data_IF_335186711026
#
_entry.id   IF_335186711026
#
_cell.length_a   1.000
_cell.length_b   1.000
_cell.length_c   1.000
_cell.angle_alpha   90.00
_cell.angle_beta   90.00
_cell.angle_gamma   90.00
#
_symmetry.space_group_name_H-M   'P 1'
#
loop_
_entity.id
_entity.type
_entity.pdbx_description
1 polymer ?
#
# COMPACT_ATOMS: atom_id res chain seq x y z
N UNK A 1 -39.96 0.78 -29.38
CA UNK A 1 -39.40 0.41 -27.86
C UNK A 1 -40.07 0.77 -27.08
N UNK A 2 -41.04 0.26 -26.10
CA UNK A 2 -42.02 0.65 -25.29
C UNK A 2 -41.00 1.25 -23.69
N UNK A 3 -41.22 2.42 -23.79
CA UNK A 3 -40.38 2.73 -22.24
C UNK A 3 -40.81 2.89 -21.22
N UNK A 4 -41.88 2.20 -21.31
CA UNK A 4 -42.62 2.23 -19.69
C UNK A 4 -42.04 0.68 -19.12
N UNK A 5 -41.54 0.12 -19.29
CA UNK A 5 -40.82 -0.65 -18.94
C UNK A 5 -40.08 -0.73 -18.53
N UNK A 6 -38.94 0.54 -18.73
CA UNK A 6 -37.84 0.85 -17.78
C UNK A 6 -37.54 0.63 -16.08
N UNK A 7 -38.80 1.44 -15.18
CA UNK A 7 -38.91 1.10 -13.93
C UNK A 7 -38.73 -0.07 -13.11
N UNK A 8 -39.28 -0.71 -14.12
CA UNK A 8 -38.94 -2.29 -13.67
C UNK A 8 -37.43 -3.27 -13.67
N UNK A 9 -36.65 -2.35 -14.51
CA UNK A 9 -35.51 -2.96 -14.69
C UNK A 9 -34.49 -2.44 -13.66
N UNK A 10 -35.17 -0.75 -13.45
CA UNK A 10 -34.22 0.05 -12.03
C UNK A 10 -33.40 -0.54 -10.95
N UNK A 11 -34.26 -1.73 -10.44
CA UNK A 11 -33.54 -2.26 -9.29
C UNK A 11 -32.59 -3.19 -10.01
N UNK A 12 -31.96 -3.45 -11.08
CA UNK A 12 -31.09 -4.86 -10.99
C UNK A 12 -30.11 -3.71 -12.08
N UNK A 13 -30.71 -2.83 -12.65
CA UNK A 13 -29.00 -1.60 -12.68
C UNK A 13 -28.57 -0.84 -11.60
N UNK A 14 -29.12 -0.59 -10.76
CA UNK A 14 -28.87 -0.18 -9.91
C UNK A 14 -27.85 -1.08 -8.80
N UNK A 15 -28.12 -2.22 -8.74
CA UNK A 15 -27.47 -3.76 -8.32
C UNK A 15 -26.04 -3.39 -8.98
N UNK A 16 -26.23 -3.90 -10.30
CA UNK A 16 -25.18 -3.49 -11.43
C UNK A 16 -24.05 -2.84 -11.41
N UNK A 17 -24.65 -1.46 -11.07
CA UNK A 17 -23.84 -0.27 -11.20
C UNK A 17 -22.94 -0.42 -9.45
N UNK A 18 -23.46 -0.33 -8.64
CA UNK A 18 -23.38 -0.79 -7.21
C UNK A 18 -22.16 -1.85 -7.21
N UNK A 19 -22.47 -3.21 -8.14
CA UNK A 19 -21.39 -4.22 -7.51
C UNK A 19 -20.08 -3.56 -8.50
N UNK A 20 -20.28 -3.25 -9.63
CA UNK A 20 -19.18 -2.89 -10.23
C UNK A 20 -18.17 -1.88 -10.02
N UNK A 21 -18.80 -0.15 -9.53
CA UNK A 21 -18.19 0.49 -9.00
C UNK A 21 -17.51 0.19 -7.56
N UNK A 22 -18.17 -0.81 -6.61
CA UNK A 22 -17.38 -1.73 -5.53
C UNK A 22 -16.45 -2.62 -6.09
N UNK A 23 -16.44 -3.60 -7.12
CA UNK A 23 -15.25 -3.67 -7.35
C UNK A 23 -14.43 -3.43 -8.45
N UNK A 24 -14.30 -2.22 -8.83
CA UNK A 24 -13.46 -1.40 -9.94
C UNK A 24 -12.70 -1.10 -8.58
N UNK A 25 -13.39 0.22 -7.35
CA UNK A 25 -12.58 0.24 -6.49
C UNK A 25 -11.52 -0.83 -5.75
N UNK A 26 -12.67 -1.53 -5.17
CA UNK A 26 -11.55 -2.98 -4.80
C UNK A 26 -10.20 -3.06 -5.07
N UNK A 27 -10.31 -3.59 -6.66
CA UNK A 27 -9.08 -3.95 -7.59
C UNK A 27 -8.18 -2.55 -8.01
N UNK A 28 -8.57 -1.16 -8.02
CA UNK A 28 -8.29 -0.24 -8.61
C UNK A 28 -6.94 0.49 -7.32
N UNK A 29 -7.61 0.12 -5.94
CA UNK A 29 -6.79 0.74 -4.87
C UNK A 29 -5.86 -0.50 -4.56
N UNK A 30 -6.07 -1.49 -4.80
CA UNK A 30 -4.59 -3.00 -5.46
C UNK A 30 -3.77 -2.61 -5.69
N UNK A 31 -3.91 -2.51 -7.35
CA UNK A 31 -3.29 -2.36 -8.49
C UNK A 31 -2.26 -0.71 -8.14
N UNK A 32 -3.27 0.42 -7.93
CA UNK A 32 -2.44 1.17 -7.26
C UNK A 32 -1.55 1.25 -6.42
N UNK A 33 -1.75 0.96 -5.40
CA UNK A 33 -1.13 0.22 -4.10
C UNK A 33 0.13 -1.04 -4.33
N UNK A 34 0.25 -1.10 -5.58
CA UNK A 34 1.06 -2.52 -5.61
C UNK A 34 0.99 -3.40 -4.49
N UNK A 35 -0.26 -3.60 -4.14
CA UNK A 35 -0.80 -5.62 -3.81
C UNK A 35 -1.07 -6.13 -4.90
N UNK A 36 -1.02 -7.01 -4.98
CA UNK A 36 -0.73 -8.07 -3.84
C UNK A 36 0.70 -8.42 -4.17
N UNK A 37 1.24 -7.92 -3.21
CA UNK A 37 2.40 -7.90 -2.51
C UNK A 37 3.31 -8.93 -1.63
N UNK A 38 3.20 -10.22 -1.68
CA UNK A 38 3.69 -11.33 -1.04
C UNK A 38 4.70 -11.70 -0.14
N UNK A 39 5.66 -10.46 -0.64
CA UNK A 39 6.96 -10.50 0.14
C UNK A 39 7.55 -9.34 -0.19
N UNK A 40 7.84 -8.79 0.78
CA UNK A 40 8.64 -6.97 0.69
C UNK A 40 9.74 -6.93 1.78
N UNK A 41 10.77 -6.56 1.45
CA UNK A 41 12.27 -7.08 1.77
C UNK A 41 12.26 -6.23 3.53
N UNK A 42 11.74 -5.64 3.82
CA UNK A 42 11.36 -5.15 4.99
C UNK A 42 10.84 -6.13 6.26
N UNK A 43 9.91 -6.99 5.28
CA UNK A 43 9.62 -8.15 6.27
C UNK A 43 10.41 -9.55 6.95
N UNK A 44 11.80 -9.05 6.54
CA UNK A 44 13.41 -9.69 6.72
C UNK A 44 13.49 -9.39 7.86
N UNK A 45 13.03 -7.92 8.25
CA UNK A 45 13.55 -7.47 9.94
C UNK A 45 12.60 -8.22 10.97
N UNK A 46 13.18 -8.35 12.04
CA UNK A 46 12.35 -9.14 12.74
C UNK A 46 11.80 -7.74 13.49
N UNK A 47 12.14 -6.68 13.83
CA UNK A 47 11.73 -5.72 14.41
C UNK A 47 10.59 -5.10 13.65
N UNK A 48 10.00 -5.80 12.65
CA UNK A 48 9.37 -5.05 11.64
C UNK A 48 7.63 -5.80 11.34
N UNK A 49 8.00 -6.74 12.49
CA UNK A 49 6.32 -7.59 13.48
C UNK A 49 5.62 -6.25 13.89
N UNK A 50 6.42 -5.07 14.87
CA UNK A 50 5.80 -4.31 15.71
C UNK A 50 5.16 -3.14 14.52
N UNK A 51 5.34 -3.11 13.51
CA UNK A 51 4.67 -2.16 12.51
C UNK A 51 3.32 -1.73 12.38
N UNK A 52 2.67 -2.67 12.64
CA UNK A 52 1.09 -2.91 12.60
C UNK A 52 0.55 -2.62 14.28
N UNK A 53 1.58 -2.62 15.13
CA UNK A 53 0.72 -2.10 16.70
C UNK A 53 1.72 -1.16 17.24
N UNK A 54 2.95 -1.35 17.56
CA UNK A 54 3.42 -0.37 18.47
C UNK A 54 4.45 0.44 18.45
N UNK A 55 5.21 0.49 17.05
CA UNK A 55 6.23 0.88 16.57
C UNK A 55 5.86 1.89 15.22
N UNK A 56 5.95 2.97 14.95
CA UNK A 56 6.82 3.34 13.94
C UNK A 56 7.50 3.82 13.14
N UNK A 57 7.79 3.30 11.41
CA UNK A 57 8.79 3.07 10.94
C UNK A 57 8.87 4.02 9.44
N UNK A 58 10.04 4.11 9.49
CA UNK A 58 10.60 4.99 8.16
C UNK A 58 11.84 4.23 7.74
N UNK A 59 11.02 3.93 6.25
CA UNK A 59 12.06 3.34 5.22
C UNK A 59 12.57 4.38 3.93
N UNK A 60 13.88 3.99 4.03
CA UNK A 60 14.21 4.82 2.78
C UNK A 60 14.87 4.18 1.49
N UNK A 61 14.23 4.29 0.26
CA UNK A 61 14.53 2.93 -0.51
C UNK A 61 16.58 3.52 -1.41
N UNK A 62 17.09 2.64 -1.28
CA UNK A 62 18.10 2.65 -2.30
C UNK A 62 17.97 2.77 -3.30
N UNK A 63 16.97 3.32 -4.27
CA UNK A 63 16.46 3.62 -5.61
C UNK A 63 16.73 4.83 -5.71
N UNK A 64 16.79 5.92 -5.26
CA UNK A 64 17.18 7.04 -5.15
C UNK A 64 18.32 7.94 -5.31
N UNK A 65 18.54 8.22 -6.82
CA UNK A 65 20.03 8.19 -7.40
C UNK A 65 20.73 9.45 -5.77
N UNK A 66 20.36 10.22 -4.80
CA UNK A 66 20.90 10.60 -3.89
C UNK A 66 21.54 9.87 -2.39
N UNK A 67 20.89 8.55 -2.82
CA UNK A 67 20.96 7.55 -1.35
C UNK A 67 22.22 7.83 -1.20
N UNK A 68 22.82 7.53 -0.12
CA UNK A 68 24.14 7.14 0.41
C UNK A 68 23.96 6.36 1.75
N UNK A 69 24.29 5.49 1.83
CA UNK A 69 24.14 4.56 3.25
C UNK A 69 24.27 5.63 4.01
N UNK A 70 25.98 5.90 4.52
CA UNK A 70 25.78 6.34 5.53
C UNK A 70 25.27 8.03 5.83
N UNK A 71 25.23 8.41 4.63
CA UNK A 71 24.42 10.07 5.16
C UNK A 71 22.63 9.59 5.38
N UNK A 72 22.24 8.70 5.06
CA UNK A 72 21.12 8.10 5.53
C UNK A 72 21.24 8.10 6.87
N UNK A 73 21.85 6.93 7.15
CA UNK A 73 21.64 6.20 9.29
C UNK A 73 22.36 7.83 9.63
N UNK A 74 23.17 8.77 9.32
CA UNK A 74 23.60 10.14 10.12
C UNK A 74 22.41 10.50 10.17
N UNK A 75 21.19 11.08 9.25
CA UNK A 75 20.04 11.57 8.64
C UNK A 75 19.08 10.84 9.81
N UNK A 76 18.94 9.86 9.82
CA UNK A 76 18.01 8.76 10.94
C UNK A 76 18.42 8.92 12.17
N UNK A 77 19.75 9.34 12.27
CA UNK A 77 20.33 9.35 13.97
C UNK A 77 19.27 10.62 14.07
N UNK A 78 20.19 11.56 13.81
CA UNK A 78 19.54 13.20 14.15
C UNK A 78 18.51 13.32 14.38
N UNK A 79 17.83 12.21 13.36
CA UNK A 79 16.06 12.77 13.66
C UNK A 79 15.74 11.94 15.10
N UNK A 80 16.17 11.22 15.79
CA UNK A 80 15.81 10.76 16.97
C UNK A 80 15.46 8.98 16.47
N UNK A 81 16.07 8.81 15.49
CA UNK A 81 16.19 7.05 15.26
C UNK A 81 16.43 6.20 16.19
N UNK A 82 15.68 5.51 16.94
CA UNK A 82 16.36 4.81 17.70
C UNK A 82 17.30 3.01 17.34
N UNK A 83 16.06 2.49 16.38
CA UNK A 83 16.39 1.29 15.66
C UNK A 83 17.07 1.48 13.94
N UNK A 84 18.18 1.78 13.55
CA UNK A 84 18.53 2.10 12.16
C UNK A 84 19.18 0.58 11.85
N UNK A 85 18.47 0.18 10.72
CA UNK A 85 18.91 -1.21 10.24
C UNK A 85 19.03 -0.62 8.88
N UNK A 86 19.74 -1.64 8.23
CA UNK A 86 20.06 -1.75 6.51
C UNK A 86 19.72 -3.16 6.17
N UNK A 87 18.41 -2.88 5.38
CA UNK A 87 17.47 -4.14 5.05
C UNK A 87 17.85 -4.43 3.64
N UNK A 88 18.73 -5.23 3.25
CA UNK A 88 18.95 -6.04 1.63
C UNK A 88 17.81 -6.69 1.44
N UNK A 89 17.44 -6.79 -0.10
CA UNK A 89 16.46 -8.02 -0.58
C UNK A 89 17.12 -8.44 -1.37
N UNK A 90 16.92 -9.95 -0.81
CA UNK A 90 17.27 -11.49 -0.31
C UNK A 90 16.98 -12.02 -1.90
#
# INVERSE_FOLDING_TARGET
TNFFTVPAFFPIMFELTVLFAAFSAFFAWQIMNRLPRWNHPLFNWERFSRVTNDGFFLAIEARDPRFTENRVYELLEQTGGEHITIVHED
#
